data_IF_038653882746
#
_entry.id   IF_038653882746
#
_cell.length_a   1.000
_cell.length_b   1.000
_cell.length_c   1.000
_cell.angle_alpha   90.00
_cell.angle_beta   90.00
_cell.angle_gamma   90.00
#
_symmetry.space_group_name_H-M   'P 1'
#
loop_
_entity.id
_entity.type
_entity.pdbx_description
1 polymer ?
#
# COMPACT_ATOMS: atom_id res chain seq x y z
N UNK A 1 -24.99 9.18 -7.45
CA UNK A 1 -25.37 10.04 -8.03
C UNK A 1 -25.05 9.70 -9.46
N UNK A 2 -26.29 9.21 -10.15
CA UNK A 2 -25.87 8.71 -11.88
C UNK A 2 -25.81 9.19 -12.92
N UNK A 3 -24.29 10.23 -12.45
CA UNK A 3 -24.59 11.60 -13.96
C UNK A 3 -23.84 10.92 -14.73
N UNK A 4 -23.45 9.62 -15.38
CA UNK A 4 -22.88 10.03 -16.50
C UNK A 4 -23.37 8.56 -17.72
N UNK A 5 -24.33 7.88 -17.45
CA UNK A 5 -24.01 6.56 -17.96
C UNK A 5 -25.54 6.80 -19.18
N UNK A 6 -26.15 7.85 -19.17
CA UNK A 6 -27.84 8.04 -20.02
C UNK A 6 -27.26 9.43 -20.75
N UNK A 7 -26.87 9.42 -21.59
CA UNK A 7 -26.80 10.66 -22.61
C UNK A 7 -27.56 10.98 -23.33
N UNK A 8 -28.02 9.64 -24.23
CA UNK A 8 -28.01 9.50 -25.60
C UNK A 8 -29.52 8.91 -25.85
N UNK A 9 -30.84 9.20 -26.45
CA UNK A 9 -32.07 8.17 -27.14
C UNK A 9 -31.52 8.24 -28.47
N UNK A 10 -31.35 6.43 -28.88
CA UNK A 10 -31.77 6.86 -30.14
C UNK A 10 -33.07 6.56 -30.86
N UNK A 11 -32.94 7.98 -31.56
CA UNK A 11 -34.62 8.09 -32.31
C UNK A 11 -34.89 6.92 -33.51
N UNK A 12 -36.43 7.29 -33.95
CA UNK A 12 -36.82 6.23 -34.86
C UNK A 12 -36.29 6.50 -36.67
N UNK A 13 -35.20 6.72 -36.39
CA UNK A 13 -34.47 7.46 -38.03
C UNK A 13 -33.26 6.95 -37.57
N UNK A 14 -32.72 6.43 -36.20
CA UNK A 14 -31.32 5.82 -36.24
C UNK A 14 -30.13 6.65 -35.79
N UNK A 15 -30.79 8.26 -35.60
CA UNK A 15 -29.96 9.36 -34.88
C UNK A 15 -29.70 8.99 -33.91
N UNK A 16 -28.67 9.27 -32.88
CA UNK A 16 -28.58 9.96 -31.22
C UNK A 16 -28.82 11.33 -30.94
N UNK A 17 -30.07 11.21 -30.05
CA UNK A 17 -29.86 12.74 -29.53
C UNK A 17 -29.15 13.13 -28.32
N UNK A 18 -28.66 13.51 -27.70
CA UNK A 18 -27.95 13.95 -26.19
C UNK A 18 -30.06 14.17 -25.34
N UNK A 19 -30.13 13.73 -24.48
CA UNK A 19 -31.19 13.62 -23.79
C UNK A 19 -30.93 14.48 -22.27
N UNK A 20 -32.18 15.12 -21.72
CA UNK A 20 -31.44 15.22 -20.40
C UNK A 20 -33.00 15.30 -20.01
N UNK A 21 -33.35 15.65 -18.42
CA UNK A 21 -34.86 14.90 -17.88
C UNK A 21 -35.29 13.62 -18.14
N UNK A 22 -34.59 12.47 -18.14
CA UNK A 22 -34.96 11.53 -17.88
C UNK A 22 -34.72 10.98 -16.36
N UNK A 23 -35.70 10.10 -16.11
CA UNK A 23 -36.03 9.56 -14.84
C UNK A 23 -35.41 7.72 -14.37
N UNK A 24 -34.79 8.09 -13.55
CA UNK A 24 -34.59 6.11 -13.20
C UNK A 24 -35.30 5.88 -11.79
N UNK A 25 -35.75 4.22 -11.73
CA UNK A 25 -36.21 3.97 -10.74
C UNK A 25 -35.37 2.30 -10.56
N UNK A 26 -35.44 2.23 -9.34
CA UNK A 26 -35.39 2.93 -8.30
C UNK A 26 -34.40 4.10 -7.69
N UNK A 27 -34.79 5.53 -7.09
CA UNK A 27 -33.88 6.64 -7.09
C UNK A 27 -32.78 6.28 -5.71
N UNK A 28 -33.25 5.27 -4.92
CA UNK A 28 -32.43 5.14 -3.78
C UNK A 28 -32.66 3.23 -3.90
N UNK A 29 -31.03 2.46 -3.91
CA UNK A 29 -30.72 1.04 -4.24
C UNK A 29 -31.23 0.50 -2.88
N UNK A 30 -31.78 -0.11 -2.49
CA UNK A 30 -31.61 -1.82 -1.48
C UNK A 30 -30.57 -2.36 -2.01
N UNK A 31 -30.08 -3.36 -1.17
CA UNK A 31 -29.22 -4.47 -1.25
C UNK A 31 -29.41 -5.53 -2.00
N UNK A 32 -30.43 -5.97 -2.10
CA UNK A 32 -31.23 -6.74 -3.53
C UNK A 32 -31.67 -5.88 -4.47
N UNK A 33 -31.54 -4.61 -4.76
CA UNK A 33 -31.85 -4.30 -6.29
C UNK A 33 -30.73 -4.30 -7.57
N UNK A 34 -31.38 -5.69 -8.47
CA UNK A 34 -30.58 -6.08 -9.16
C UNK A 34 -31.12 -5.40 -10.56
N UNK A 35 -31.44 -4.14 -10.94
CA UNK A 35 -31.22 -3.32 -12.17
C UNK A 35 -32.28 -1.98 -11.54
N UNK A 36 -32.05 -1.18 -12.70
CA UNK A 36 -32.46 0.13 -12.69
C UNK A 36 -32.94 0.84 -13.85
N UNK A 37 -34.28 1.09 -13.58
CA UNK A 37 -34.83 1.47 -14.78
C UNK A 37 -34.74 2.77 -15.15
N UNK A 38 -34.43 3.15 -16.88
CA UNK A 38 -34.42 4.77 -17.02
C UNK A 38 -35.60 5.15 -18.14
N UNK A 39 -36.40 5.92 -17.51
CA UNK A 39 -37.52 6.21 -18.57
C UNK A 39 -37.61 8.07 -18.88
N UNK A 40 -37.55 7.90 -20.28
CA UNK A 40 -37.13 8.96 -21.59
C UNK A 40 -38.60 9.41 -21.81
N UNK A 41 -39.37 10.94 -21.76
CA UNK A 41 -40.39 11.45 -22.35
C UNK A 41 -40.27 12.38 -23.32
N UNK A 42 -40.54 12.33 -24.40
CA UNK A 42 -40.97 13.23 -25.29
C UNK A 42 -42.10 13.26 -26.32
N UNK A 43 -42.56 14.56 -26.60
CA UNK A 43 -43.60 14.35 -27.41
C UNK A 43 -45.34 13.32 -27.70
N UNK A 44 -45.04 13.44 -25.58
CA UNK A 44 -45.83 12.14 -25.17
C UNK A 44 -46.24 11.03 -25.36
N UNK A 45 -44.81 10.54 -25.44
CA UNK A 45 -43.85 8.92 -25.76
C UNK A 45 -43.19 8.95 -24.81
N UNK A 46 -43.41 7.84 -24.36
CA UNK A 46 -42.28 7.45 -23.06
C UNK A 46 -41.38 6.35 -23.34
N UNK A 47 -40.31 5.99 -23.30
CA UNK A 47 -39.35 5.11 -23.96
C UNK A 47 -38.79 4.64 -22.39
N UNK A 48 -38.47 3.29 -21.91
CA UNK A 48 -37.84 2.93 -20.90
C UNK A 48 -37.08 1.81 -21.23
N UNK A 49 -35.53 1.78 -20.60
CA UNK A 49 -34.86 0.69 -20.41
C UNK A 49 -34.20 0.73 -19.01
N UNK A 50 -33.87 -0.62 -19.10
CA UNK A 50 -32.82 -1.41 -17.96
C UNK A 50 -31.29 -1.29 -17.62
N UNK A 51 -30.87 -1.19 -16.97
CA UNK A 51 -29.52 -1.08 -16.51
C UNK A 51 -29.25 -2.43 -15.72
N UNK A 52 -28.62 -3.43 -15.64
CA UNK A 52 -27.85 -4.60 -14.29
C UNK A 52 -27.39 -3.96 -13.28
N UNK A 53 -27.65 -3.62 -12.50
CA UNK A 53 -26.98 -2.92 -11.58
C UNK A 53 -26.82 -4.14 -10.34
N UNK A 54 -25.32 -3.91 -9.71
CA UNK A 54 -24.91 -4.90 -8.48
C UNK A 54 -24.46 -3.72 -6.96
N UNK A 55 -25.86 -4.29 -5.95
CA UNK A 55 -25.46 -3.14 -4.82
C UNK A 55 -24.97 -4.29 -3.89
N UNK A 56 -23.70 -3.42 -3.62
CA UNK A 56 -22.48 -4.13 -2.58
C UNK A 56 -23.03 -3.37 -1.07
N UNK A 57 -23.20 -4.23 -0.17
CA UNK A 57 -23.25 -3.69 1.47
C UNK A 57 -21.79 -3.15 1.75
N UNK A 58 -21.34 -2.10 2.36
CA UNK A 58 -20.59 -2.05 2.74
C UNK A 58 -20.20 -2.11 4.44
N UNK A 59 -19.69 -3.04 5.26
CA UNK A 59 -19.58 -3.17 6.27
C UNK A 59 -18.73 -1.70 7.23
N UNK A 60 -18.86 -1.51 8.23
CA UNK A 60 -17.96 -0.67 8.72
C UNK A 60 -17.00 -1.50 9.70
N UNK A 61 -17.05 -2.88 9.16
CA UNK A 61 -15.82 -3.75 10.11
C UNK A 61 -15.12 -3.70 8.98
N UNK A 62 -13.75 -3.21 8.54
CA UNK A 62 -12.87 -3.25 7.52
C UNK A 62 -12.95 -4.54 7.01
N UNK A 63 -12.30 -5.84 8.15
CA UNK A 63 -11.89 -7.39 7.88
C UNK A 63 -13.24 -7.99 7.15
N UNK A 64 -14.63 -7.63 7.26
CA UNK A 64 -15.55 -8.09 6.59
C UNK A 64 -16.01 -7.98 5.17
N UNK A 65 -15.06 -6.83 4.70
CA UNK A 65 -15.53 -6.09 3.21
C UNK A 65 -14.22 -7.35 2.29
N UNK A 66 -14.48 -7.29 1.30
CA UNK A 66 -13.77 -7.97 0.01
C UNK A 66 -12.96 -7.09 -0.48
N UNK A 67 -11.79 -7.08 -0.70
CA UNK A 67 -10.12 -5.79 -1.37
C UNK A 67 -11.14 -5.69 -2.57
N UNK A 68 -12.14 -6.01 -3.46
CA UNK A 68 -12.38 -5.27 -4.43
C UNK A 68 -13.49 -4.05 -4.20
N UNK A 69 -14.19 -4.34 -2.71
CA UNK A 69 -15.28 -3.26 -2.58
C UNK A 69 -14.45 -2.29 -1.56
N UNK A 70 -12.86 -2.71 -0.72
CA UNK A 70 -12.23 -1.73 0.20
C UNK A 70 -11.82 -1.15 -1.29
N UNK A 71 -10.93 -1.50 -2.58
CA UNK A 71 -10.79 -0.32 -3.49
C UNK A 71 -11.57 0.34 -4.01
N UNK A 72 -13.10 -0.23 -4.41
CA UNK A 72 -14.09 0.34 -5.02
C UNK A 72 -14.30 1.85 -3.94
N UNK A 73 -14.43 1.38 -2.56
CA UNK A 73 -14.18 2.35 -1.45
C UNK A 73 -13.06 3.65 -1.37
N UNK A 74 -12.28 3.20 -1.85
CA UNK A 74 -11.06 3.40 -1.80
C UNK A 74 -10.54 4.77 -2.93
N UNK A 75 -11.51 4.40 -4.06
CA UNK A 75 -11.48 4.97 -5.10
C UNK A 75 -12.69 6.18 -5.81
N UNK A 76 -13.35 5.90 -4.54
CA UNK A 76 -14.78 7.27 -4.34
C UNK A 76 -13.89 8.14 -3.76
N UNK A 77 -12.46 8.01 -2.51
CA UNK A 77 -12.52 8.71 -1.55
C UNK A 77 -13.23 8.62 -0.58
N UNK A 78 -13.78 7.48 -0.17
CA UNK A 78 -14.82 7.59 1.40
C UNK A 78 -14.26 6.49 2.11
N UNK A 79 -12.96 6.17 1.85
CA UNK A 79 -12.62 5.47 2.84
C UNK A 79 -12.72 5.59 4.50
N UNK A 80 -12.44 7.01 4.93
CA UNK A 80 -12.73 7.39 6.15
C UNK A 80 -14.01 7.41 6.39
N UNK A 81 -15.27 7.19 6.00
CA UNK A 81 -16.30 7.00 6.34
C UNK A 81 -16.87 5.81 6.79
N UNK A 82 -15.89 5.05 6.66
CA UNK A 82 -16.21 3.57 7.02
C UNK A 82 -15.23 2.83 7.80
N UNK A 83 -14.24 3.22 7.90
CA UNK A 83 -13.38 2.60 8.55
C UNK A 83 -12.39 3.80 9.28
N UNK A 84 -11.45 3.01 10.41
CA UNK A 84 -10.62 4.14 10.74
C UNK A 84 -9.20 3.99 10.98
N UNK A 85 -8.27 4.83 10.98
CA UNK A 85 -6.85 4.31 10.70
C UNK A 85 -6.40 3.46 11.96
N UNK A 86 -5.86 2.24 11.71
CA UNK A 86 -5.66 0.98 12.57
C UNK A 86 -6.56 0.25 12.53
N UNK A 87 -7.61 0.12 12.20
CA UNK A 87 -8.60 -1.10 11.34
C UNK A 87 -7.46 -2.02 10.87
N UNK A 88 -7.71 -2.91 10.98
CA UNK A 88 -7.22 -4.31 10.80
C UNK A 88 -8.13 -5.26 9.84
N UNK A 89 -7.32 -6.26 8.67
CA UNK A 89 -7.90 -6.88 8.07
C UNK A 89 -7.06 -8.04 7.54
N UNK A 90 -7.25 -9.42 8.15
CA UNK A 90 -6.37 -10.74 8.02
C UNK A 90 -6.00 -10.72 6.17
N UNK A 91 -4.84 -11.85 6.40
CA UNK A 91 -4.36 -11.74 4.82
C UNK A 91 -3.75 -13.03 5.30
N UNK A 92 -3.16 -14.13 4.49
CA UNK A 92 -2.76 -15.25 4.27
C UNK A 92 -1.15 -14.87 3.27
N UNK A 93 0.20 -14.94 3.91
CA UNK A 93 1.22 -14.92 3.28
C UNK A 93 1.51 -16.75 2.72
N UNK A 94 1.61 -16.55 1.67
CA UNK A 94 2.27 -18.08 1.14
C UNK A 94 2.53 -18.15 -0.01
N UNK A 95 4.11 -18.65 0.03
CA UNK A 95 5.21 -19.14 -0.65
C UNK A 95 7.01 -18.24 -0.45
N UNK A 96 7.63 -18.84 -1.69
CA UNK A 96 8.78 -18.38 -0.93
C UNK A 96 9.26 -16.84 -1.67
N UNK A 97 9.93 -16.12 -0.50
CA UNK A 97 10.27 -14.53 -0.43
C UNK A 97 11.71 -14.87 -0.37
N UNK A 98 12.47 -14.33 -1.41
CA UNK A 98 13.72 -14.34 -1.26
C UNK A 98 14.44 -15.82 -1.13
N UNK A 99 14.75 -16.30 -0.21
CA UNK A 99 15.53 -18.09 0.10
C UNK A 99 14.71 -18.03 1.26
N UNK A 100 13.42 -17.55 2.21
CA UNK A 100 12.56 -18.08 2.95
C UNK A 100 11.00 -17.94 2.31
N UNK A 101 10.72 -19.31 2.53
CA UNK A 101 9.18 -20.08 2.75
C UNK A 101 8.46 -19.51 3.69
N UNK A 102 7.08 -19.02 3.46
CA UNK A 102 6.21 -18.68 4.31
C UNK A 102 5.05 -19.81 3.93
N UNK A 103 4.48 -20.79 4.81
CA UNK A 103 3.72 -21.80 4.71
C UNK A 103 2.04 -20.82 5.35
N UNK A 104 1.52 -20.82 4.48
CA UNK A 104 0.41 -19.94 5.27
C UNK A 104 0.43 -19.32 6.09
N UNK A 105 1.48 -18.18 6.35
CA UNK A 105 0.97 -17.12 7.19
C UNK A 105 -0.17 -16.58 7.58
N UNK A 106 -0.56 -16.35 8.42
CA UNK A 106 -1.79 -15.62 8.92
C UNK A 106 -1.34 -14.33 9.41
N UNK A 107 -1.62 -13.33 9.08
CA UNK A 107 -1.16 -12.13 9.34
C UNK A 107 -2.22 -10.99 9.18
N UNK A 108 -2.43 -10.02 9.51
CA UNK A 108 -3.19 -8.68 9.69
C UNK A 108 -2.46 -7.82 8.77
N UNK A 109 -3.32 -6.85 7.91
CA UNK A 109 -2.86 -5.94 7.54
C UNK A 109 -3.22 -4.98 8.48
N UNK A 110 -2.74 -3.28 8.05
CA UNK A 110 -4.19 -2.20 9.26
C UNK A 110 -3.63 -0.77 8.62
N UNK A 111 -4.94 -0.07 8.93
CA UNK A 111 -4.83 1.50 7.83
C UNK A 111 -3.49 2.24 8.89
N UNK A 112 -2.66 2.87 7.62
CA UNK A 112 -1.88 3.83 8.28
C UNK A 112 -2.69 5.47 8.24
N UNK A 113 -3.30 5.41 6.94
CA UNK A 113 -3.50 6.42 6.89
C UNK A 113 -4.87 6.44 5.80
N UNK A 114 -5.56 7.72 5.56
CA UNK A 114 -6.26 7.85 3.83
C UNK A 114 -6.11 9.35 3.37
N UNK A 115 -5.50 8.77 1.99
CA UNK A 115 -5.10 10.08 1.38
C UNK A 115 -3.57 10.71 1.55
N UNK A 116 -2.44 9.81 2.39
CA UNK A 116 -1.42 10.43 2.61
C UNK A 116 -1.00 10.65 1.76
N UNK A 117 -0.28 12.28 1.61
CA UNK A 117 0.83 12.72 1.34
C UNK A 117 -0.13 12.87 -0.32
N UNK A 118 -0.80 13.12 -0.41
CA UNK A 118 -1.95 12.85 -1.72
C UNK A 118 -1.79 13.72 -3.29
N UNK A 119 -1.08 14.37 -2.77
CA UNK A 119 -0.14 15.88 -3.47
C UNK A 119 0.86 15.04 -4.12
N UNK A 120 1.53 13.96 -3.71
CA UNK A 120 2.38 13.48 -4.31
C UNK A 120 2.44 12.05 -4.62
N UNK A 121 1.86 11.42 -3.74
CA UNK A 121 1.54 9.91 -3.96
C UNK A 121 0.41 9.74 -4.29
N UNK A 122 -0.43 10.38 -5.01
CA UNK A 122 -2.16 10.42 -5.47
C UNK A 122 -3.00 10.38 -4.56
N UNK A 123 -4.37 10.75 -4.97
CA UNK A 123 -5.22 10.81 -4.00
C UNK A 123 -6.48 9.52 -4.31
N UNK A 124 -7.54 9.76 -3.27
CA UNK A 124 -8.52 8.47 -3.21
C UNK A 124 -7.83 7.09 -2.89
N UNK A 125 -6.63 7.23 -1.96
CA UNK A 125 -5.76 5.75 -1.56
C UNK A 125 -6.26 5.50 -0.01
N UNK A 126 -6.31 4.58 0.43
CA UNK A 126 -6.00 3.97 1.92
C UNK A 126 -4.56 3.35 1.90
N UNK A 127 -4.02 3.61 2.35
CA UNK A 127 -2.61 3.04 3.06
C UNK A 127 -2.23 2.30 4.07
N UNK A 128 -2.15 1.26 3.35
CA UNK A 128 -2.26 0.16 4.81
C UNK A 128 -0.42 -0.22 4.86
N UNK A 129 -0.41 -0.69 6.21
CA UNK A 129 0.90 -1.61 6.42
C UNK A 129 0.62 -3.08 6.90
N UNK A 130 1.80 -4.37 6.12
CA UNK A 130 1.58 -5.39 6.21
C UNK A 130 2.56 -5.62 8.00
N UNK A 131 1.89 -6.34 8.75
CA UNK A 131 2.49 -6.74 10.13
C UNK A 131 1.91 -6.28 11.88
N UNK A 132 0.75 -7.06 11.75
CA UNK A 132 -0.52 -7.56 13.10
C UNK A 132 -0.18 -8.89 12.70
N UNK A 133 0.08 -9.42 14.03
CA UNK A 133 -0.67 -10.71 14.55
C UNK A 133 -1.12 -10.72 15.76
N UNK A 134 -2.14 -11.10 16.14
CA UNK A 134 -2.96 -11.13 17.49
C UNK A 134 -2.52 -9.50 18.11
N UNK A 135 -2.94 -8.62 17.59
CA UNK A 135 -2.71 -7.21 17.86
C UNK A 135 -1.18 -6.40 17.96
N UNK A 136 -0.49 -7.61 18.48
CA UNK A 136 1.04 -6.77 17.98
C UNK A 136 1.69 -6.67 16.97
N UNK A 137 2.20 -5.34 17.14
CA UNK A 137 2.98 -5.12 15.48
C UNK A 137 4.09 -5.90 15.15
N UNK A 138 3.82 -6.42 13.62
CA UNK A 138 5.06 -7.69 13.88
C UNK A 138 6.28 -6.84 12.80
N UNK A 139 7.41 -7.86 12.84
CA UNK A 139 7.87 -7.14 10.97
C UNK A 139 8.51 -8.83 11.01
N UNK A 140 8.55 -9.27 9.16
CA UNK A 140 8.27 -10.05 8.99
C UNK A 140 10.53 -10.37 9.03
N UNK A 141 10.41 -11.45 9.19
CA UNK A 141 12.11 -12.32 9.46
C UNK A 141 12.53 -13.27 8.57
N UNK A 142 13.25 -13.87 8.32
CA UNK A 142 13.97 -14.64 7.30
C UNK A 142 14.69 -15.55 8.44
N UNK A 143 15.25 -16.61 8.36
CA UNK A 143 16.39 -17.49 9.19
C UNK A 143 17.65 -16.71 9.59
N UNK A 144 17.61 -15.81 8.79
CA UNK A 144 19.41 -14.82 8.49
C UNK A 144 19.07 -13.65 9.63
N UNK A 145 18.42 -13.51 10.30
CA UNK A 145 17.73 -12.63 11.35
C UNK A 145 18.75 -12.17 12.39
N UNK A 146 19.41 -10.95 12.30
CA UNK A 146 20.32 -10.25 12.84
C UNK A 146 21.91 -10.39 12.87
N UNK A 147 21.76 -11.60 11.70
CA UNK A 147 23.31 -11.92 10.78
C UNK A 147 23.35 -10.64 9.91
N UNK A 148 25.15 -10.50 9.92
CA UNK A 148 25.43 -9.84 8.69
C UNK A 148 26.01 -10.95 7.66
N UNK A 149 24.92 -11.08 6.83
CA UNK A 149 25.08 -12.10 5.59
C UNK A 149 25.11 -11.33 3.95
N UNK A 150 25.58 -11.56 3.07
CA UNK A 150 25.58 -11.09 1.80
C UNK A 150 24.85 -11.97 0.56
N UNK A 151 24.31 -13.03 1.40
CA UNK A 151 23.34 -14.30 0.63
C UNK A 151 21.98 -13.50 -0.01
N UNK A 152 22.36 -13.73 -0.99
CA UNK A 152 21.07 -13.20 -1.91
C UNK A 152 19.45 -14.16 -1.08
N UNK A 153 18.01 -13.57 -1.50
CA UNK A 153 17.23 -13.60 -0.75
C UNK A 153 17.35 -13.29 0.52
N UNK A 154 18.13 -13.68 1.09
CA UNK A 154 17.94 -12.27 2.82
C UNK A 154 17.43 -10.85 3.02
N UNK A 155 16.86 -11.21 4.10
CA UNK A 155 16.04 -9.70 3.64
C UNK A 155 16.92 -8.18 4.45
N UNK A 156 17.95 -8.43 3.53
CA UNK A 156 18.73 -6.97 3.59
C UNK A 156 18.67 -5.96 2.57
N UNK A 157 18.78 -4.83 3.05
CA UNK A 157 19.00 -3.63 1.61
C UNK A 157 19.76 -3.57 0.42
N UNK A 158 20.80 -4.05 0.67
CA UNK A 158 21.97 -4.83 -0.55
C UNK A 158 22.77 -6.19 0.37
N UNK A 159 23.10 -6.95 -0.62
CA UNK A 159 23.92 -7.75 -0.69
C UNK A 159 25.41 -8.17 -0.32
N UNK A 160 25.64 -6.51 -0.34
CA UNK A 160 27.02 -5.80 0.10
C UNK A 160 27.13 -4.52 1.10
N UNK A 161 28.23 -4.72 1.46
CA UNK A 161 28.78 -3.38 2.29
C UNK A 161 28.66 -1.97 1.75
N UNK A 162 27.41 -1.85 1.20
CA UNK A 162 27.18 -0.15 0.09
C UNK A 162 25.65 -0.01 0.24
N UNK A 163 25.09 1.25 0.37
CA UNK A 163 24.03 1.73 -0.06
C UNK A 163 23.94 2.72 -1.43
N UNK A 164 24.90 2.33 -1.96
CA UNK A 164 24.87 3.19 -3.33
C UNK A 164 23.70 2.50 -4.35
N UNK A 165 23.23 3.63 -5.32
CA UNK A 165 21.82 3.28 -5.79
C UNK A 165 20.53 3.55 -4.98
N UNK A 166 20.68 3.69 -3.38
CA UNK A 166 19.52 4.03 -2.57
C UNK A 166 18.54 3.16 -2.75
N UNK A 167 17.39 3.25 -2.08
CA UNK A 167 16.45 2.78 -2.37
C UNK A 167 16.04 2.12 -4.00
N UNK A 168 16.22 2.67 -4.85
CA UNK A 168 15.57 2.78 -5.98
C UNK A 168 16.74 1.33 -6.67
N UNK A 169 17.80 1.40 -6.28
CA UNK A 169 18.57 0.06 -7.01
C UNK A 169 18.93 -0.96 -5.89
N UNK A 170 18.44 -0.64 -4.74
CA UNK A 170 18.34 -1.60 -3.41
C UNK A 170 18.13 -3.33 -4.03
N UNK A 171 18.76 -4.08 -3.36
CA UNK A 171 18.20 -5.49 -3.45
C UNK A 171 16.63 -5.49 -2.62
N UNK A 172 16.60 -5.38 -1.13
CA UNK A 172 15.33 -5.18 -0.66
C UNK A 172 13.94 -4.95 -1.73
N UNK A 173 14.32 -3.58 -2.33
CA UNK A 173 13.39 -3.14 -3.62
C UNK A 173 12.91 -4.06 -4.64
N UNK A 174 13.65 -4.63 -5.06
CA UNK A 174 14.00 -5.68 -6.08
C UNK A 174 13.21 -7.04 -6.28
N UNK A 175 14.39 -7.28 -5.14
CA UNK A 175 14.33 -8.91 -5.09
C UNK A 175 13.85 -9.39 -4.13
N UNK A 176 13.73 -8.74 -2.96
CA UNK A 176 12.64 -9.28 -1.45
C UNK A 176 11.35 -9.03 -1.99
N UNK A 177 10.97 -7.91 -1.64
CA UNK A 177 9.89 -7.17 -1.89
C UNK A 177 9.01 -7.08 -3.16
N UNK A 178 9.87 -7.22 -4.30
CA UNK A 178 9.24 -6.71 -5.89
C UNK A 178 8.21 -5.51 -6.25
N UNK A 179 8.76 -4.42 -4.82
CA UNK A 179 8.40 -3.19 -5.12
C UNK A 179 8.33 -2.20 -6.46
N UNK A 180 9.49 -2.54 -7.26
CA UNK A 180 9.36 -2.19 -8.53
C UNK A 180 8.32 -2.76 -10.02
N UNK A 181 7.61 -3.63 -9.05
CA UNK A 181 6.90 -4.76 -10.46
C UNK A 181 6.10 -3.72 -10.97
N UNK A 182 5.74 -3.71 -12.38
CA UNK A 182 5.36 -2.84 -13.26
C UNK A 182 3.47 -3.50 -13.27
N UNK A 183 3.18 -4.83 -12.76
CA UNK A 183 1.86 -5.13 -12.27
C UNK A 183 2.09 -5.60 -11.01
N UNK A 184 0.74 -6.19 -10.44
CA UNK A 184 1.11 -6.74 -9.12
C UNK A 184 0.57 -7.79 -9.50
N UNK A 185 -0.63 -8.34 -10.41
CA UNK A 185 -0.83 -9.11 -10.66
C UNK A 185 0.08 -10.48 -11.54
N UNK A 186 1.17 -9.57 -12.09
CA UNK A 186 2.24 -10.78 -12.63
C UNK A 186 3.88 -10.62 -12.34
N UNK A 187 3.51 -10.33 -10.47
CA UNK A 187 4.60 -10.37 -9.86
C UNK A 187 6.04 -11.19 -9.92
N UNK A 188 7.37 -10.79 -10.29
CA UNK A 188 8.59 -11.63 -10.11
C UNK A 188 8.09 -12.67 -9.18
N UNK A 189 8.93 -14.17 -9.28
CA UNK A 189 8.84 -14.95 -8.62
C UNK A 189 9.84 -14.75 -7.27
N UNK A 190 8.97 -15.67 -6.24
CA UNK A 190 10.02 -15.30 -4.61
C UNK A 190 10.12 -13.72 -4.42
N UNK A 191 9.45 -13.10 -4.54
CA UNK A 191 8.79 -11.93 -4.04
C UNK A 191 8.25 -11.87 -2.80
N UNK A 192 8.04 -11.08 -1.94
CA UNK A 192 6.84 -11.05 -1.04
C UNK A 192 5.95 -10.51 -1.66
N UNK A 193 5.37 -9.78 -3.01
CA UNK A 193 4.68 -9.30 -3.78
C UNK A 193 4.11 -10.51 -3.88
N UNK A 194 4.82 -11.50 -4.64
CA UNK A 194 4.26 -12.81 -5.35
C UNK A 194 3.48 -13.96 -4.16
N UNK A 195 3.82 -13.43 -2.79
CA UNK A 195 3.41 -14.55 -1.66
C UNK A 195 2.57 -13.73 -0.90
N UNK A 196 2.08 -12.47 -1.90
CA UNK A 196 0.53 -12.16 -1.58
C UNK A 196 -0.48 -12.79 -1.72
N UNK A 197 -1.66 -12.84 -1.01
CA UNK A 197 -3.34 -13.06 -1.69
C UNK A 197 -3.75 -12.42 -3.22
N UNK A 198 -3.74 -13.48 -4.11
CA UNK A 198 -4.04 -12.67 -5.72
C UNK A 198 -5.16 -11.84 -5.50
N UNK A 199 -6.36 -12.17 -4.68
CA UNK A 199 -7.45 -10.82 -4.98
C UNK A 199 -7.22 -9.56 -4.32
N UNK A 200 -5.49 -9.58 -3.24
CA UNK A 200 -5.56 -8.39 -2.51
C UNK A 200 -4.49 -7.63 -3.69
N UNK A 201 -3.47 -8.58 -4.62
CA UNK A 201 -2.74 -7.98 -5.35
C UNK A 201 -3.35 -6.96 -6.76
N UNK A 202 -4.72 -7.98 -7.05
CA UNK A 202 -5.71 -7.59 -8.17
C UNK A 202 -6.31 -6.35 -8.33
N UNK A 203 -5.92 -5.26 -6.57
CA UNK A 203 -6.26 -3.61 -6.28
C UNK A 203 -5.56 -3.12 -5.68
N UNK A 204 -4.35 -3.70 -5.61
CA UNK A 204 -3.18 -2.90 -5.41
C UNK A 204 -3.00 -1.46 -6.36
N UNK A 205 -2.66 -0.41 -5.66
CA UNK A 205 -2.11 0.63 -6.58
C UNK A 205 -0.58 0.90 -6.85
N UNK A 206 0.30 1.28 -7.67
CA UNK A 206 1.65 1.98 -6.97
C UNK A 206 0.79 3.38 -6.67
N UNK A 207 2.35 3.52 -5.75
CA UNK A 207 2.42 5.17 -4.88
C UNK A 207 3.56 5.53 -5.74
N UNK A 208 3.91 6.70 -5.70
CA UNK A 208 5.56 7.45 -6.12
C UNK A 208 5.90 7.82 -4.73
N UNK A 209 7.20 7.40 -4.49
CA UNK A 209 7.62 7.53 -3.42
C UNK A 209 8.67 8.06 -3.15
N UNK A 210 9.36 8.89 -2.58
CA UNK A 210 10.50 9.55 -2.58
C UNK A 210 11.91 9.23 -1.72
N UNK A 211 12.74 8.88 -2.11
CA UNK A 211 13.94 8.46 -1.03
C UNK A 211 14.89 9.00 -1.58
N UNK A 212 15.96 8.76 -1.05
CA UNK A 212 17.42 9.10 -1.32
C UNK A 212 17.90 7.64 -2.34
N UNK A 213 17.77 8.14 -3.35
CA UNK A 213 17.87 6.88 -4.79
C UNK A 213 19.50 6.93 -5.07
N UNK A 214 20.23 7.87 -4.71
CA UNK A 214 21.74 7.68 -4.79
C UNK A 214 22.87 7.01 -4.05
N UNK A 215 22.51 7.13 -2.57
CA UNK A 215 23.31 6.91 -1.68
C UNK A 215 24.23 7.17 -1.57
N UNK A 216 25.28 6.60 -1.43
CA UNK A 216 27.29 6.87 -1.40
C UNK A 216 27.27 8.36 0.04
N UNK A 217 26.35 8.31 1.30
CA UNK A 217 26.35 9.21 2.19
C UNK A 217 26.57 10.36 2.13
N UNK A 218 26.12 11.14 1.22
CA UNK A 218 25.78 12.36 1.00
C UNK A 218 24.63 12.79 1.29
N UNK A 219 24.45 13.99 1.84
CA UNK A 219 23.02 15.17 2.31
C UNK A 219 22.63 15.52 1.62
N UNK A 220 22.63 15.33 -0.28
CA UNK A 220 22.70 16.08 -1.07
C UNK A 220 20.97 15.92 -1.48
N UNK A 221 20.79 17.29 -1.63
CA UNK A 221 18.96 17.54 -1.59
C UNK A 221 18.36 16.40 -3.44
N UNK A 222 19.46 16.74 -4.37
CA UNK A 222 18.91 16.12 -5.31
C UNK A 222 18.82 14.78 -5.53
N UNK A 223 19.30 14.00 -5.06
CA UNK A 223 19.31 12.45 -4.41
C UNK A 223 17.99 11.75 -4.18
N UNK A 224 17.42 12.63 -3.59
CA UNK A 224 16.22 12.52 -2.93
C UNK A 224 14.69 12.60 -4.39
N UNK A 225 14.80 11.60 -5.22
CA UNK A 225 13.91 11.42 -6.28
C UNK A 225 13.26 10.72 -6.13
N UNK A 226 12.09 10.21 -6.84
CA UNK A 226 10.75 9.45 -6.98
C UNK A 226 10.95 8.12 -7.40
N UNK A 227 10.44 7.06 -7.32
CA UNK A 227 10.40 5.83 -7.70
C UNK A 227 8.57 5.38 -7.07
N UNK A 228 8.36 4.51 -8.92
CA UNK A 228 7.02 4.16 -8.32
C UNK A 228 6.66 2.82 -7.74
N UNK A 229 5.91 2.69 -6.50
CA UNK A 229 6.21 1.38 -6.12
C UNK A 229 4.81 0.58 -5.73
N UNK A 230 4.91 -0.38 -6.02
CA UNK A 230 3.50 -1.37 -5.12
C UNK A 230 3.55 -1.81 -3.76
N UNK A 231 4.35 -2.28 -2.79
CA UNK A 231 4.86 -2.44 -2.11
C UNK A 231 6.96 -2.09 -1.05
N UNK A 232 6.72 -0.56 -0.82
CA UNK A 232 7.52 -0.40 -0.17
C UNK A 232 7.67 -0.32 1.23
N UNK A 233 8.61 0.04 1.65
CA UNK A 233 9.11 -0.24 2.98
C UNK A 233 8.83 1.61 3.34
N UNK A 234 8.36 2.00 4.53
CA UNK A 234 8.24 3.19 4.94
C UNK A 234 9.50 4.27 5.17
N UNK A 235 9.64 5.24 5.20
CA UNK A 235 10.83 5.69 5.32
C UNK A 235 10.93 6.21 6.83
N UNK A 236 12.27 6.68 7.18
CA UNK A 236 12.27 7.34 8.69
C UNK A 236 11.68 8.95 8.73
N UNK A 237 11.27 9.35 8.32
CA UNK A 237 10.47 10.44 8.38
C UNK A 237 8.60 9.85 8.50
N UNK A 238 8.35 9.08 7.08
CA UNK A 238 7.13 8.53 7.62
C UNK A 238 6.61 7.83 9.42
N UNK A 239 7.66 7.45 9.70
CA UNK A 239 7.83 6.99 10.77
C UNK A 239 7.62 7.56 12.09
N UNK A 240 8.61 8.77 11.82
CA UNK A 240 8.95 9.42 13.21
C UNK A 240 8.66 10.96 13.58
N UNK A 241 8.42 10.78 11.58
CA UNK A 241 7.53 12.78 11.35
C UNK A 241 8.87 13.39 11.73
N UNK A 242 10.25 13.27 11.71
CA UNK A 242 10.98 13.47 11.73
C UNK A 242 12.62 12.87 11.30
N UNK A 243 13.57 13.68 10.75
CA UNK A 243 14.57 12.93 10.38
C UNK A 243 15.74 13.31 11.02
N UNK A 244 16.35 11.80 11.79
CA UNK A 244 17.54 11.73 12.95
C UNK A 244 18.68 11.64 11.80
N UNK A 245 18.55 9.82 10.80
CA UNK A 245 19.73 9.85 9.94
C UNK A 245 19.67 9.97 8.60
N UNK A 246 18.32 9.91 7.99
CA UNK A 246 17.80 10.19 6.55
C UNK A 246 18.43 11.28 5.90
N UNK A 247 18.52 11.36 4.61
CA UNK A 247 19.02 12.25 3.56
C UNK A 247 18.06 13.40 4.31
N UNK A 248 17.86 14.73 4.58
CA UNK A 248 17.89 16.14 5.35
C UNK A 248 16.31 16.36 4.37
N UNK A 249 16.76 16.53 2.82
CA UNK A 249 16.04 16.65 1.88
C UNK A 249 14.87 16.07 1.82
N UNK A 250 14.74 14.31 2.48
CA UNK A 250 13.43 13.48 2.71
C UNK A 250 12.45 14.28 3.03
N UNK A 251 12.37 15.01 4.07
CA UNK A 251 11.16 15.73 4.89
C UNK A 251 10.52 16.32 3.79
N UNK A 252 10.65 16.81 3.04
CA UNK A 252 10.39 18.23 1.87
C UNK A 252 9.24 17.44 1.06
N UNK A 253 9.69 16.02 0.71
CA UNK A 253 8.73 15.12 -0.16
C UNK A 253 8.00 13.96 0.92
N UNK A 254 7.89 13.95 2.38
CA UNK A 254 7.38 12.81 3.00
C UNK A 254 6.67 13.57 3.58
N UNK A 255 5.25 12.57 4.49
CA UNK A 255 4.67 12.71 6.00
C UNK A 255 4.99 12.01 6.81
N UNK A 256 4.47 12.23 7.91
CA UNK A 256 4.29 10.99 9.42
C UNK A 256 3.16 10.29 8.81
N UNK A 257 2.89 9.10 8.69
CA UNK A 257 1.80 8.39 8.72
C UNK A 257 0.37 8.53 9.62
N UNK A 258 -0.53 8.67 9.92
CA UNK A 258 -1.66 9.43 10.77
C UNK A 258 -1.64 7.99 11.73
N UNK A 259 -1.39 7.10 11.59
CA UNK A 259 -1.29 5.94 12.27
C UNK A 259 -0.36 6.35 13.83
N UNK A 260 1.17 6.84 12.83
CA UNK A 260 2.05 6.54 13.87
C UNK A 260 2.44 7.80 14.32
N UNK A 261 1.52 9.21 13.55
CA UNK A 261 1.44 10.55 14.50
C UNK A 261 0.37 10.47 15.81
N UNK A 262 -0.46 9.15 15.46
CA UNK A 262 -1.21 9.42 16.76
C UNK A 262 -0.80 8.38 18.08
N UNK A 263 0.39 8.33 17.83
CA UNK A 263 1.63 7.73 19.07
C UNK A 263 1.69 6.66 18.98
N UNK A 264 0.53 5.52 18.39
CA UNK A 264 0.64 4.21 18.23
C UNK A 264 2.75 3.52 18.18
N UNK A 265 2.93 2.68 19.00
CA UNK A 265 4.01 2.12 18.94
C UNK A 265 4.73 1.65 17.36
N UNK A 266 6.42 1.98 17.40
CA UNK A 266 7.02 1.45 16.23
C UNK A 266 7.54 0.26 16.72
N UNK A 267 7.78 0.10 17.89
CA UNK A 267 8.54 -1.46 18.20
C UNK A 267 7.50 -2.52 17.28
N UNK A 268 8.54 -2.98 16.39
CA UNK A 268 8.12 -3.97 15.66
C UNK A 268 8.52 -5.39 15.96
N UNK A 269 7.90 -6.56 16.41
CA UNK A 269 8.13 -8.15 16.93
C UNK A 269 8.30 -8.86 15.77
N UNK A 270 9.29 -10.08 16.21
CA UNK A 270 8.96 -10.94 15.24
C UNK A 270 8.31 -11.60 15.15
N UNK A 271 7.43 -11.95 13.68
CA UNK A 271 6.23 -12.53 13.32
C UNK A 271 6.39 -14.32 13.80
N UNK A 272 7.58 -15.01 13.91
CA UNK A 272 7.33 -16.12 14.38
C UNK A 272 8.07 -16.31 16.03
N UNK A 273 8.04 -14.76 16.52
CA UNK A 273 8.50 -14.87 17.99
C UNK A 273 8.13 -13.60 18.32
N UNK A 274 6.56 -13.11 18.60
CA UNK A 274 5.55 -11.99 18.76
C UNK A 274 5.99 -11.11 20.63
N UNK A 275 6.87 -11.79 20.69
CA UNK A 275 7.49 -11.50 22.38
C UNK A 275 8.89 -11.35 22.23
N UNK A 276 9.79 -11.34 21.17
CA UNK A 276 10.97 -10.74 20.64
C UNK A 276 11.03 -9.19 19.50
N UNK A 277 11.32 -8.50 19.92
CA UNK A 277 11.30 -7.11 19.47
C UNK A 277 12.50 -7.46 18.64
N UNK A 278 12.30 -6.59 17.13
CA UNK A 278 13.07 -6.43 15.66
C UNK A 278 13.27 -5.52 15.35
N UNK A 279 14.54 -4.99 14.99
CA UNK A 279 14.67 -4.27 13.51
C UNK A 279 14.11 -4.00 12.59
N UNK A 280 13.31 -2.77 12.26
CA UNK A 280 12.90 -2.99 11.04
C UNK A 280 13.22 -2.23 10.53
N UNK A 281 13.47 -2.41 9.07
CA UNK A 281 14.13 -1.59 7.82
C UNK A 281 13.14 -0.68 7.32
N UNK A 282 13.98 0.61 7.48
CA UNK A 282 13.27 1.80 6.69
C UNK A 282 13.89 1.50 4.97
N UNK A 283 13.06 2.22 4.00
CA UNK A 283 13.56 2.47 2.78
C UNK A 283 14.93 3.83 2.56
N UNK A 284 14.91 4.77 3.80
CA UNK A 284 15.54 5.90 3.47
C UNK A 284 17.39 5.42 3.97
N UNK A 285 17.97 6.16 3.14
CA UNK A 285 19.50 6.22 3.35
C UNK A 285 20.03 6.30 4.29
N UNK A 286 20.95 6.38 5.16
CA UNK A 286 21.31 6.88 6.27
C UNK A 286 22.61 7.87 5.66
N UNK A 287 22.08 9.46 5.71
CA UNK A 287 23.08 10.28 5.58
C UNK A 287 24.57 10.17 6.43
N UNK A 288 26.11 10.61 6.01
CA UNK A 288 27.09 10.58 6.47
C UNK A 288 27.61 8.97 5.99
N UNK A 289 26.57 7.88 5.47
CA UNK A 289 27.38 6.72 5.85
C UNK A 289 27.17 5.89 3.92
N UNK A 290 28.14 5.50 3.67
CA UNK A 290 28.20 5.23 2.48
C UNK A 290 27.80 3.29 2.45
N UNK A 291 27.21 2.41 3.65
CA UNK A 291 26.82 1.26 3.55
C UNK A 291 26.21 0.94 4.27
N UNK A 292 24.80 2.50 4.71
CA UNK A 292 24.46 2.18 6.19
C UNK A 292 22.65 2.22 5.34
N UNK A 293 21.70 1.88 5.77
CA UNK A 293 19.88 2.65 5.79
C UNK A 293 19.55 2.56 7.06
N UNK A 294 18.52 3.78 7.41
CA UNK A 294 17.26 3.84 8.50
C UNK A 294 16.85 2.33 8.60
N UNK A 295 16.52 2.30 9.94
CA UNK A 295 15.79 1.85 10.78
C UNK A 295 15.62 1.91 11.77
N UNK A 296 14.11 1.57 12.36
CA UNK A 296 13.50 1.22 13.36
C UNK A 296 13.89 0.41 14.64
N UNK A 297 14.73 0.96 15.89
CA UNK A 297 15.15 0.30 16.84
C UNK A 297 13.88 -0.29 17.63
N UNK A 298 14.72 -1.64 18.29
CA UNK A 298 14.05 -2.68 19.20
C UNK A 298 13.13 -2.01 20.56
N UNK A 299 13.12 -0.51 20.60
CA UNK A 299 12.99 0.43 21.22
C UNK A 299 11.82 1.46 20.64
N UNK A 300 11.49 0.77 19.37
CA UNK A 300 10.88 1.90 18.53
C UNK A 300 11.39 3.06 17.97
N UNK A 301 13.02 3.26 18.39
CA UNK A 301 13.71 4.80 17.87
C UNK A 301 14.56 4.77 16.82
N UNK A 302 14.74 5.71 15.87
CA UNK A 302 15.18 5.90 14.56
C UNK A 302 16.79 5.17 15.04
N UNK A 303 17.15 4.76 13.85
CA UNK A 303 18.70 4.40 13.95
C UNK A 303 18.89 3.66 12.59
N UNK A 304 20.20 3.14 12.77
CA UNK A 304 20.60 2.90 11.18
C UNK A 304 21.62 1.43 11.29
N UNK A 305 21.55 0.92 10.16
CA UNK A 305 22.21 -0.24 9.82
C UNK A 305 22.85 -0.70 8.91
N UNK A 306 23.79 -1.66 8.73
CA UNK A 306 24.54 -1.71 7.31
C UNK A 306 23.71 -2.60 6.27
N UNK A 307 23.89 -2.28 5.28
CA UNK A 307 22.92 -2.66 4.36
C UNK A 307 22.76 -4.17 4.10
N UNK A 308 23.94 -4.90 4.39
CA UNK A 308 23.94 -6.40 4.20
C UNK A 308 23.52 -7.27 6.04
N UNK A 309 22.81 -6.64 6.55
CA UNK A 309 22.26 -7.31 7.89
C UNK A 309 20.99 -7.85 7.72
N UNK A 310 20.42 -8.61 8.18
CA UNK A 310 19.17 -9.40 7.77
C UNK A 310 18.51 -8.97 8.52
N UNK A 311 17.49 -8.18 8.46
CA UNK A 311 16.22 -7.47 9.38
C UNK A 311 14.59 -7.77 9.13
N UNK A 312 14.11 -6.99 9.89
CA UNK A 312 12.42 -7.28 10.08
C UNK A 312 12.05 -6.38 8.61
N UNK A 313 11.35 -6.88 8.15
CA UNK A 313 10.49 -6.14 7.08
C UNK A 313 8.83 -5.83 7.19
N UNK A 314 8.28 -4.68 7.05
CA UNK A 314 7.09 -4.07 7.28
C UNK A 314 6.83 -2.79 6.26
N UNK A 315 6.65 -3.58 4.86
CA UNK A 315 5.82 -2.97 4.12
C UNK A 315 4.54 -2.31 3.84
N UNK A 316 4.64 -1.11 3.59
CA UNK A 316 3.19 -0.80 2.96
C UNK A 316 2.72 -0.75 1.71
N UNK A 317 1.71 -0.94 1.26
CA UNK A 317 1.01 -0.79 -0.03
C UNK A 317 -0.23 0.13 0.14
N UNK A 318 -1.19 0.11 -1.26
CA UNK A 318 -2.46 1.44 -1.65
C UNK A 318 -3.44 0.75 -2.69
#
# INVERSE_FOLDING_TARGET
PYTTLFRSATMADGSKKTVTGYTCSPTTMAANTTAVTVSYSEGGVTKTTTTPVTVTSISNTLASNSWATIRAVSDAGKGSNYWSVGDTKGITINGKVGATTFSNLAISVFILGFNHNASREGSNRIHFQIGKINGTLVGLVDGNYGNSTSTTGAFTMNTSYTNSGGWNNSHMRKTVLGSNSTSATSPAANTLLAALPADLRAVMKPATKYSDNTGGGSDTASYVTSTTDLLPLLSEFEYHGARTYANSAEKNYQAQYDYYKAGNSRVHYKHNATGTAAYAWCRSVTSGYDYRFCRVGTDGGAGTGYAYFSWALAPCFF
#
